data_IF_565602398881
#
_entry.id   IF_565602398881
#
_cell.length_a   1.000
_cell.length_b   1.000
_cell.length_c   1.000
_cell.angle_alpha   90.00
_cell.angle_beta   90.00
_cell.angle_gamma   90.00
#
_symmetry.space_group_name_H-M   'P 1'
#
loop_
_entity.id
_entity.type
_entity.pdbx_description
1 polymer ?
#
# COMPACT_ATOMS: atom_id res chain seq x y z
N UNK A 1 15.75 4.02 -31.98
CA UNK A 1 16.81 3.09 -31.32
C UNK A 1 17.50 3.98 -30.33
N UNK A 2 16.26 3.38 -29.06
CA UNK A 2 17.16 4.20 -27.74
C UNK A 2 18.70 3.30 -27.60
N UNK A 3 19.29 4.26 -27.50
CA UNK A 3 20.69 4.08 -27.22
C UNK A 3 20.70 3.75 -25.71
N UNK A 4 20.73 2.53 -24.64
CA UNK A 4 21.25 2.62 -23.64
C UNK A 4 22.50 2.54 -23.23
N UNK A 5 22.75 3.98 -22.29
CA UNK A 5 24.17 4.23 -22.12
C UNK A 5 24.69 3.20 -21.35
N UNK A 6 25.57 2.05 -21.74
CA UNK A 6 26.12 1.33 -20.69
C UNK A 6 27.11 1.90 -20.22
N UNK A 7 27.04 1.75 -18.37
CA UNK A 7 28.46 1.96 -18.03
C UNK A 7 29.13 0.34 -18.09
N UNK A 8 30.32 0.43 -18.50
CA UNK A 8 31.41 0.09 -18.18
C UNK A 8 31.11 -1.60 -18.80
N UNK A 9 29.82 -1.56 -19.31
CA UNK A 9 29.46 -3.30 -19.66
C UNK A 9 28.48 -3.66 -18.70
N UNK A 10 28.63 -3.41 -17.49
CA UNK A 10 27.68 -4.06 -16.38
C UNK A 10 26.51 -3.83 -15.94
N UNK A 11 26.44 -2.36 -16.23
CA UNK A 11 24.81 -1.17 -16.03
C UNK A 11 24.61 -0.91 -16.93
N UNK A 12 22.98 -0.49 -17.28
CA UNK A 12 22.02 -0.43 -18.15
C UNK A 12 21.72 1.07 -17.64
N UNK A 13 22.00 2.30 -17.98
CA UNK A 13 21.64 3.46 -17.67
C UNK A 13 20.49 3.92 -18.73
N UNK A 14 19.46 5.04 -17.44
CA UNK A 14 18.46 5.71 -18.69
C UNK A 14 18.06 6.69 -17.85
N UNK A 15 18.14 8.09 -17.87
CA UNK A 15 18.00 8.92 -17.68
C UNK A 15 16.26 9.68 -18.22
N UNK A 16 15.61 9.67 -16.96
CA UNK A 16 13.95 10.15 -17.29
C UNK A 16 14.02 11.87 -16.48
N UNK A 17 13.69 12.65 -17.19
CA UNK A 17 13.10 14.08 -16.84
C UNK A 17 11.47 14.22 -16.41
N UNK A 18 10.93 14.07 -15.82
CA UNK A 18 9.67 14.37 -15.57
C UNK A 18 9.45 15.60 -14.95
N UNK A 19 8.42 16.53 -15.40
CA UNK A 19 7.99 17.71 -15.39
C UNK A 19 6.45 17.59 -14.86
N UNK A 20 6.57 17.51 -13.51
CA UNK A 20 5.32 17.34 -12.67
C UNK A 20 4.34 18.61 -12.50
N UNK A 21 3.46 18.79 -13.18
CA UNK A 21 2.51 20.18 -13.25
C UNK A 21 2.77 20.44 -11.65
N UNK A 22 3.46 21.67 -11.08
CA UNK A 22 3.61 22.29 -9.97
C UNK A 22 4.63 22.23 -8.87
N UNK A 23 5.49 20.91 -9.18
CA UNK A 23 6.31 20.64 -8.09
C UNK A 23 7.74 20.91 -8.35
N UNK A 24 8.02 20.98 -9.69
CA UNK A 24 9.45 21.60 -10.03
C UNK A 24 9.94 20.08 -10.97
N UNK A 25 10.90 20.36 -11.91
CA UNK A 25 10.97 19.64 -12.77
C UNK A 25 12.00 18.29 -12.21
N UNK A 26 11.60 17.19 -11.89
CA UNK A 26 12.69 16.38 -11.33
C UNK A 26 13.43 15.52 -12.85
N UNK A 27 15.16 15.39 -12.02
CA UNK A 27 15.76 14.03 -13.15
C UNK A 27 16.09 13.20 -12.15
N UNK A 28 15.51 11.75 -12.94
CA UNK A 28 15.45 9.92 -12.62
C UNK A 28 16.98 10.00 -13.17
N UNK A 29 18.09 9.52 -12.37
CA UNK A 29 19.00 8.19 -13.14
C UNK A 29 18.61 7.07 -12.42
N UNK A 30 18.41 6.29 -13.27
CA UNK A 30 18.34 4.69 -12.93
C UNK A 30 19.11 3.99 -14.04
N UNK A 31 19.92 3.15 -12.50
CA UNK A 31 21.19 2.74 -13.12
C UNK A 31 20.30 1.09 -12.85
N UNK A 32 20.56 0.18 -13.80
CA UNK A 32 20.16 -1.10 -13.89
C UNK A 32 20.71 -2.69 -14.17
N UNK A 33 21.07 -3.32 -13.51
CA UNK A 33 21.65 -5.04 -13.90
C UNK A 33 20.47 -6.34 -13.48
N UNK A 34 20.28 -7.13 -13.62
CA UNK A 34 19.69 -8.18 -13.24
C UNK A 34 19.56 -8.41 -11.81
N UNK A 35 20.72 -8.14 -10.75
CA UNK A 35 20.88 -8.64 -9.51
C UNK A 35 21.02 -6.78 -8.79
N UNK A 36 20.80 -6.11 -9.40
CA UNK A 36 20.69 -4.54 -8.80
C UNK A 36 20.35 -3.48 -9.65
N UNK A 37 19.14 -2.66 -9.09
CA UNK A 37 18.80 -1.92 -9.19
C UNK A 37 18.98 -0.58 -8.75
N UNK A 38 19.67 1.01 -8.94
CA UNK A 38 20.21 1.97 -8.33
C UNK A 38 18.93 3.46 -9.14
N UNK A 39 18.58 3.97 -7.90
CA UNK A 39 17.76 4.89 -8.88
C UNK A 39 17.74 6.26 -7.92
N UNK A 40 18.42 7.41 -8.18
CA UNK A 40 18.57 8.33 -8.26
C UNK A 40 17.77 9.47 -8.60
N UNK A 41 17.28 10.69 -7.56
CA UNK A 41 16.52 11.47 -8.01
C UNK A 41 16.89 13.09 -7.64
N UNK A 42 17.00 13.59 -8.53
CA UNK A 42 17.31 15.19 -8.32
C UNK A 42 16.24 15.88 -8.46
N UNK A 43 16.45 17.16 -7.61
CA UNK A 43 15.42 18.14 -7.21
C UNK A 43 13.95 17.69 -6.86
N UNK A 44 13.88 16.90 -6.31
CA UNK A 44 12.66 16.07 -5.55
C UNK A 44 13.21 16.55 -3.97
N UNK A 45 11.77 16.32 -3.33
CA UNK A 45 12.15 16.51 -1.84
C UNK A 45 12.71 15.08 -1.14
N UNK A 46 13.59 15.08 -0.39
CA UNK A 46 14.00 13.58 0.01
C UNK A 46 12.68 13.18 1.20
N UNK A 47 11.88 13.81 1.63
CA UNK A 47 10.68 13.74 3.09
C UNK A 47 9.66 12.75 1.65
N UNK A 48 9.26 13.75 0.85
CA UNK A 48 8.14 13.10 0.16
C UNK A 48 7.91 12.23 -0.93
N UNK A 49 9.59 12.10 -1.35
CA UNK A 49 10.10 11.07 -1.99
C UNK A 49 10.00 9.59 -1.18
N UNK A 50 10.57 9.84 0.03
CA UNK A 50 10.47 8.60 0.75
C UNK A 50 9.08 7.99 1.64
N UNK A 51 8.11 8.71 1.42
CA UNK A 51 7.01 8.74 2.16
C UNK A 51 6.46 8.11 0.71
N UNK A 52 6.42 8.72 -0.30
CA UNK A 52 5.89 7.80 -2.09
C UNK A 52 6.10 6.44 -1.97
N UNK A 53 7.77 5.95 -1.36
CA UNK A 53 8.24 5.16 -1.56
C UNK A 53 7.84 4.45 0.04
N UNK A 54 7.43 4.66 0.48
CA UNK A 54 7.24 3.66 1.87
C UNK A 54 5.53 3.10 1.43
N UNK A 55 4.54 4.22 1.14
CA UNK A 55 3.49 3.98 0.75
C UNK A 55 3.25 3.39 -0.78
N UNK A 56 4.01 3.02 -1.44
CA UNK A 56 4.64 1.77 -3.07
C UNK A 56 4.61 0.48 -2.29
N UNK A 57 5.71 0.35 -1.23
CA UNK A 57 5.97 -0.61 -0.73
C UNK A 57 4.82 -1.13 0.82
N UNK A 58 4.15 -0.15 1.05
CA UNK A 58 2.73 -1.16 1.83
C UNK A 58 1.80 -1.33 1.18
N UNK A 59 1.50 -0.50 0.10
CA UNK A 59 0.51 -1.47 -1.02
C UNK A 59 0.60 -2.58 -1.39
N UNK A 60 2.35 -2.90 -1.78
CA UNK A 60 2.44 -4.35 -2.56
C UNK A 60 2.65 -5.02 -1.16
N UNK A 61 3.15 -4.77 -0.12
CA UNK A 61 3.02 -5.60 1.19
C UNK A 61 1.20 -6.20 1.44
N UNK A 62 0.31 -4.92 1.56
CA UNK A 62 -0.55 -5.53 2.09
C UNK A 62 -1.40 -6.52 0.46
N UNK A 63 -1.14 -6.20 -0.38
CA UNK A 63 -1.89 -6.99 -2.15
C UNK A 63 -1.25 -8.68 -1.57
N UNK A 64 0.31 -8.42 -1.27
CA UNK A 64 0.78 -9.74 -1.08
C UNK A 64 0.44 -10.18 0.39
N UNK A 65 0.20 -9.57 0.94
CA UNK A 65 -0.15 -10.42 2.33
C UNK A 65 -1.84 -11.02 1.56
N UNK A 66 -2.72 -10.35 1.40
CA UNK A 66 -3.60 -10.82 0.71
C UNK A 66 -3.60 -12.01 0.00
N UNK A 67 -3.05 -12.32 -0.99
CA UNK A 67 -2.26 -13.58 -2.06
C UNK A 67 -2.42 -14.37 -0.82
N UNK A 68 -1.34 -14.33 -0.15
CA UNK A 68 -1.01 -15.28 0.95
C UNK A 68 -1.92 -15.73 1.39
N UNK A 69 -3.21 -15.14 2.09
CA UNK A 69 -4.30 -14.84 3.00
C UNK A 69 -4.76 -16.03 2.15
N UNK A 70 -5.15 -15.79 1.02
CA UNK A 70 -5.68 -16.52 -0.12
C UNK A 70 -5.32 -17.79 0.08
N UNK A 71 -4.64 -18.16 -0.15
CA UNK A 71 -3.74 -19.24 -0.46
C UNK A 71 -3.78 -20.26 1.02
N UNK A 72 -3.82 -19.94 1.92
CA UNK A 72 -3.83 -20.35 3.29
C UNK A 72 -5.31 -20.65 3.35
N UNK A 73 -5.87 -19.99 3.28
CA UNK A 73 -8.03 -19.95 2.93
C UNK A 73 -8.33 -20.84 2.50
N UNK A 74 -7.09 -21.12 0.56
CA UNK A 74 -7.58 -22.10 -0.43
C UNK A 74 -7.18 -23.78 0.10
N UNK A 75 -5.81 -24.02 0.91
CA UNK A 75 -5.40 -24.83 1.07
C UNK A 75 -6.44 -25.51 2.82
N UNK A 76 -7.70 -24.21 3.00
CA UNK A 76 -8.35 -25.10 4.52
C UNK A 76 -7.51 -24.55 5.60
N UNK A 77 -6.26 -23.75 5.80
CA UNK A 77 -5.91 -23.29 6.47
C UNK A 77 -6.65 -22.35 7.19
N UNK A 78 -6.94 -22.18 8.35
CA UNK A 78 -7.37 -20.36 9.52
C UNK A 78 -6.80 -19.33 8.54
N UNK A 79 -5.72 -19.36 8.24
CA UNK A 79 -4.88 -18.26 8.06
C UNK A 79 -4.98 -17.26 9.22
N UNK A 80 -4.70 -15.85 9.26
CA UNK A 80 -4.19 -15.16 10.14
C UNK A 80 -5.32 -14.16 10.96
N UNK A 81 -6.61 -14.20 10.04
CA UNK A 81 -7.70 -13.92 10.29
C UNK A 81 -8.93 -14.30 10.71
N UNK A 82 -9.63 -14.66 12.01
CA UNK A 82 -10.88 -15.32 12.17
C UNK A 82 -11.91 -14.84 11.11
N UNK A 83 -11.59 -15.85 10.02
CA UNK A 83 -12.44 -15.11 8.96
C UNK A 83 -13.54 -16.51 8.87
N UNK A 84 -15.15 -16.07 8.97
CA UNK A 84 -16.19 -16.67 8.62
C UNK A 84 -16.73 -17.22 7.32
N UNK A 85 -17.11 -18.15 7.02
CA UNK A 85 -17.43 -19.13 6.26
C UNK A 85 -17.66 -17.99 4.66
N UNK A 86 -18.48 -16.53 5.14
CA UNK A 86 -19.10 -16.12 4.06
C UNK A 86 -17.78 -15.14 3.92
N UNK A 87 -16.95 -14.49 4.79
CA UNK A 87 -15.61 -13.90 4.44
C UNK A 87 -14.38 -14.71 3.60
N UNK A 88 -14.42 -16.36 4.18
CA UNK A 88 -13.60 -16.87 3.03
C UNK A 88 -13.95 -17.07 1.80
N UNK A 89 -15.10 -17.04 1.60
CA UNK A 89 -15.79 -17.10 0.26
C UNK A 89 -14.95 -16.07 -0.10
N UNK A 90 -15.91 -14.97 0.25
CA UNK A 90 -15.29 -13.60 -0.47
C UNK A 90 -13.72 -13.37 -0.28
N UNK A 91 -12.94 -13.59 0.07
CA UNK A 91 -11.39 -13.66 0.11
C UNK A 91 -10.43 -14.65 -1.20
N UNK A 92 -11.77 -16.02 -0.89
CA UNK A 92 -11.21 -16.77 -2.57
C UNK A 92 -11.72 -15.85 -4.03
N UNK A 93 -13.01 -15.63 -3.89
CA UNK A 93 -13.64 -14.94 -5.54
C UNK A 93 -13.05 -13.71 -5.75
N UNK A 94 -13.06 -12.68 -4.31
CA UNK A 94 -12.52 -11.04 -4.81
C UNK A 94 -10.87 -10.86 -4.48
N UNK A 95 -10.77 -11.61 -3.64
CA UNK A 95 -9.16 -11.37 -3.09
C UNK A 95 -8.94 -10.51 -1.83
N UNK A 96 -10.08 -10.52 -1.72
CA UNK A 96 -10.08 -8.90 -0.13
C UNK A 96 -11.36 -9.72 0.13
N UNK A 97 -11.14 -9.41 1.74
CA UNK A 97 -12.86 -9.16 2.61
C UNK A 97 -13.01 -8.03 2.62
N UNK A 98 -14.39 -7.34 2.61
CA UNK A 98 -15.10 -6.17 2.39
C UNK A 98 -15.16 -6.07 3.84
N UNK A 99 -14.61 -4.38 4.12
CA UNK A 99 -14.23 -4.27 5.44
C UNK A 99 -13.49 -4.68 6.34
N UNK A 100 -12.27 -5.17 5.73
CA UNK A 100 -10.73 -5.69 6.15
C UNK A 100 -10.15 -4.35 5.12
N UNK A 101 -8.94 -3.60 6.54
CA UNK A 101 -8.07 -2.99 5.67
C UNK A 101 -6.74 -3.69 6.01
N UNK A 102 -5.80 -3.83 5.31
CA UNK A 102 -4.34 -4.34 5.71
C UNK A 102 -3.62 -2.80 6.66
N UNK A 103 -3.36 -3.00 8.19
CA UNK A 103 -2.25 -1.93 8.34
C UNK A 103 -1.38 -2.22 8.79
N UNK A 104 0.23 -1.86 8.84
CA UNK A 104 1.35 -2.16 9.47
C UNK A 104 1.18 -2.36 10.91
N UNK A 105 1.65 -3.73 11.44
CA UNK A 105 2.07 -3.86 12.23
C UNK A 105 2.90 -2.93 13.07
N UNK A 106 4.12 -2.87 12.96
CA UNK A 106 5.03 -2.03 12.68
C UNK A 106 5.52 -1.17 12.18
N UNK A 107 5.61 0.12 12.71
CA UNK A 107 5.70 1.38 11.87
C UNK A 107 6.87 1.52 10.77
N UNK A 108 6.58 1.55 9.32
CA UNK A 108 7.35 1.60 8.30
C UNK A 108 8.69 2.53 7.98
N UNK A 109 8.11 3.39 9.41
CA UNK A 109 9.06 4.39 9.38
C UNK A 109 9.84 4.59 9.92
N UNK A 110 9.90 3.38 11.53
CA UNK A 110 10.79 2.62 11.92
C UNK A 110 11.44 1.80 11.53
N UNK A 111 11.24 1.00 10.77
CA UNK A 111 11.95 0.02 10.03
C UNK A 111 11.24 -0.12 8.67
N UNK A 112 12.02 0.39 7.72
CA UNK A 112 11.55 0.85 6.61
C UNK A 112 12.07 -0.91 5.12
N UNK A 113 12.97 -1.69 6.12
CA UNK A 113 13.00 -2.95 5.55
C UNK A 113 11.77 -3.88 5.60
N UNK A 114 10.69 -3.33 7.06
CA UNK A 114 9.63 -3.99 6.55
C UNK A 114 8.21 -3.65 5.81
N UNK A 115 8.68 -2.56 5.16
CA UNK A 115 7.34 -1.47 4.46
C UNK A 115 7.22 -2.67 3.24
N UNK A 116 7.84 -3.43 2.80
CA UNK A 116 7.38 -4.46 1.61
C UNK A 116 7.46 -5.75 2.29
N UNK A 117 7.38 -6.19 3.57
CA UNK A 117 7.55 -7.47 4.45
C UNK A 117 5.35 -7.77 4.14
N UNK A 118 4.90 -8.81 3.95
CA UNK A 118 3.85 -9.18 3.59
C UNK A 118 3.61 -9.50 5.37
N UNK A 119 4.30 -9.90 6.09
CA UNK A 119 4.50 -10.62 7.43
C UNK A 119 4.30 -9.57 7.99
N UNK A 120 4.28 -8.07 8.11
CA UNK A 120 4.49 -7.10 8.66
C UNK A 120 2.57 -6.59 8.45
N UNK A 121 1.94 -6.88 7.70
CA UNK A 121 0.51 -6.62 7.71
C UNK A 121 -0.34 -7.17 8.26
N UNK A 122 -1.26 -6.81 9.04
CA UNK A 122 -2.61 -7.13 9.72
C UNK A 122 -3.73 -7.14 9.45
N UNK A 123 -4.74 -7.94 8.98
CA UNK A 123 -6.16 -7.31 8.79
C UNK A 123 -6.77 -7.00 9.89
N UNK A 124 -7.28 -5.60 10.18
CA UNK A 124 -8.21 -5.01 10.91
C UNK A 124 -9.30 -4.64 10.35
N UNK A 125 -10.59 -5.15 11.18
CA UNK A 125 -11.99 -4.75 10.27
C UNK A 125 -12.16 -3.11 10.84
N UNK A 126 -12.23 -2.64 9.85
CA UNK A 126 -12.79 -1.22 9.73
C UNK A 126 -14.52 -0.71 10.82
N UNK A 127 -14.03 -0.77 11.94
CA UNK A 127 -15.14 -0.42 12.55
C UNK A 127 -16.15 0.89 12.71
N UNK A 128 -14.94 2.43 12.34
CA UNK A 128 -14.64 3.56 11.52
C UNK A 128 -16.10 3.74 11.01
N UNK A 129 -16.62 3.24 9.86
CA UNK A 129 -17.40 3.23 8.90
C UNK A 129 -19.08 3.15 9.39
N UNK A 130 -18.72 2.47 10.73
CA UNK A 130 -20.32 2.14 11.69
C UNK A 130 -20.34 3.31 12.00
N UNK A 131 -20.11 4.39 12.40
CA UNK A 131 -19.96 5.63 13.52
C UNK A 131 -20.31 6.72 12.76
N UNK A 132 -20.69 6.81 11.31
CA UNK A 132 -20.64 8.23 10.99
C UNK A 132 -22.24 8.40 10.58
N UNK A 133 -22.95 6.54 10.38
CA UNK A 133 -24.45 6.95 10.28
C UNK A 133 -25.31 6.84 11.50
N UNK A 134 -24.83 7.02 12.43
CA UNK A 134 -25.87 7.13 13.90
C UNK A 134 -25.95 8.54 14.22
N UNK A 135 -24.99 9.32 13.88
CA UNK A 135 -24.96 10.74 14.55
C UNK A 135 -26.76 11.61 14.87
N UNK A 136 -27.48 11.17 13.70
CA UNK A 136 -28.16 12.50 12.55
C UNK A 136 -29.47 12.15 13.39
N UNK A 137 -30.03 11.30 14.38
CA UNK A 137 -31.67 11.05 14.66
C UNK A 137 -32.27 11.31 16.05
N UNK A 138 -31.57 12.66 16.85
CA UNK A 138 -31.63 13.29 17.85
C UNK A 138 -32.17 15.04 17.48
N UNK A 139 -32.79 15.10 17.06
CA UNK A 139 -33.23 17.07 17.25
C UNK A 139 -34.29 17.23 16.72
N UNK A 140 -36.07 16.75 17.24
CA UNK A 140 -36.81 17.22 17.10
C UNK A 140 -37.54 17.41 18.46
N UNK A 141 -37.33 18.73 18.86
CA UNK A 141 -38.16 18.81 20.28
C UNK A 141 -39.34 19.49 19.66
N UNK A 142 -40.60 18.85 19.73
CA UNK A 142 -41.67 19.36 20.20
C UNK A 142 -42.01 20.25 20.99
N UNK A 143 -42.22 21.77 20.66
CA UNK A 143 -42.66 22.56 21.18
C UNK A 143 -44.33 22.31 21.48
N UNK A 144 -44.94 22.07 22.75
CA UNK A 144 -46.12 22.19 22.78
C UNK A 144 -46.47 23.18 24.24
N UNK A 145 -47.55 23.93 23.79
CA UNK A 145 -48.12 25.50 24.78
C UNK A 145 -48.58 24.89 26.12
N UNK A 146 -48.13 25.90 26.83
CA UNK A 146 -49.15 25.57 28.10
C UNK A 146 -48.60 26.98 29.08
#
# INVERSE_FOLDING_TARGET
MEELRRLGGMFNVSTHETTEHGSGTWKELRLHNPDAAVVIKYGADPEQERHRILKHAHKRAVERAWEIEKQLVMAGFQGRGDWSKEEKDELISRGTVSGYEGVDIHSVHRYPQLADDPGNVAFTRDTKRKRRKSGNRRNRIHRHDS
#
